data_IF_065046921929
#
_entry.id   IF_065046921929
#
_cell.length_a   1.000
_cell.length_b   1.000
_cell.length_c   1.000
_cell.angle_alpha   90.00
_cell.angle_beta   90.00
_cell.angle_gamma   90.00
#
_symmetry.space_group_name_H-M   'P 1'
#
loop_
_entity.id
_entity.type
_entity.pdbx_description
1 polymer ?
#
# COMPACT_ATOMS: atom_id res chain seq x y z
N UNK A 1 25.17 10.43 -11.48
CA UNK A 1 23.96 10.90 -12.17
C UNK A 1 24.30 12.71 -11.85
N UNK A 2 24.48 13.44 -13.24
CA UNK A 2 24.28 14.85 -13.24
C UNK A 2 23.10 15.58 -12.50
N UNK A 3 23.63 16.61 -11.53
CA UNK A 3 22.55 17.05 -10.48
C UNK A 3 21.61 17.70 -11.54
N UNK A 4 20.64 18.63 -10.81
CA UNK A 4 19.83 19.60 -11.47
C UNK A 4 21.10 20.46 -11.64
N UNK A 5 20.82 21.41 -12.84
CA UNK A 5 21.78 22.33 -13.37
C UNK A 5 20.62 23.80 -13.12
N UNK A 6 21.57 24.84 -13.23
CA UNK A 6 21.27 26.18 -13.51
C UNK A 6 21.03 26.96 -14.50
N UNK A 7 21.09 26.04 -15.87
CA UNK A 7 20.55 26.34 -17.01
C UNK A 7 19.50 26.22 -17.72
N UNK A 8 18.81 26.47 -18.92
CA UNK A 8 18.03 26.48 -19.49
C UNK A 8 17.70 25.19 -20.31
N UNK A 9 19.24 23.92 -20.63
CA UNK A 9 19.10 23.05 -21.39
C UNK A 9 17.81 21.73 -20.74
N UNK A 10 17.33 21.00 -21.55
CA UNK A 10 16.47 19.90 -20.85
C UNK A 10 17.40 19.06 -20.13
N UNK A 11 18.87 19.00 -19.93
CA UNK A 11 19.78 18.10 -18.92
C UNK A 11 20.03 18.84 -17.61
N UNK A 12 19.27 19.95 -17.86
CA UNK A 12 19.39 21.09 -16.31
C UNK A 12 18.27 20.91 -15.41
N UNK A 13 16.77 20.48 -16.31
CA UNK A 13 15.64 20.37 -15.85
C UNK A 13 15.27 18.96 -14.21
N UNK A 14 14.45 19.13 -13.97
CA UNK A 14 14.31 17.85 -13.00
C UNK A 14 14.05 16.71 -14.27
N UNK A 15 14.05 15.46 -13.26
CA UNK A 15 14.73 14.49 -14.31
C UNK A 15 13.64 13.56 -14.41
N UNK A 16 12.27 13.69 -13.08
CA UNK A 16 12.03 12.67 -13.30
C UNK A 16 10.43 13.21 -14.77
N UNK A 17 10.67 14.33 -14.90
CA UNK A 17 10.19 14.88 -16.48
C UNK A 17 10.23 13.96 -17.56
N UNK A 18 9.38 13.52 -18.26
CA UNK A 18 9.64 13.45 -19.73
C UNK A 18 10.20 14.20 -20.94
N UNK A 19 10.64 13.84 -21.76
CA UNK A 19 11.40 14.39 -22.86
C UNK A 19 9.98 15.91 -23.24
N UNK A 20 10.67 16.45 -24.33
CA UNK A 20 9.99 18.11 -24.52
C UNK A 20 8.83 16.87 -25.42
N UNK A 21 7.65 17.84 -24.60
CA UNK A 21 6.43 17.09 -26.21
C UNK A 21 5.68 15.57 -25.00
N UNK A 22 5.63 15.29 -24.10
CA UNK A 22 5.32 13.99 -23.36
C UNK A 22 4.08 14.64 -22.59
N UNK A 23 3.67 13.50 -22.69
CA UNK A 23 1.75 13.95 -22.19
C UNK A 23 1.90 12.95 -21.09
N UNK A 24 0.64 13.07 -19.81
CA UNK A 24 0.34 12.27 -18.94
C UNK A 24 1.12 12.66 -17.45
N UNK A 25 1.45 11.96 -16.63
CA UNK A 25 1.82 11.81 -14.99
C UNK A 25 3.01 12.44 -15.51
N UNK A 26 4.29 11.78 -15.96
CA UNK A 26 5.52 12.39 -16.08
C UNK A 26 5.55 13.78 -16.78
N UNK A 27 4.78 14.11 -17.08
CA UNK A 27 4.81 15.53 -17.42
C UNK A 27 5.83 16.12 -18.68
N UNK A 28 5.49 16.99 -19.18
CA UNK A 28 6.64 17.72 -20.78
C UNK A 28 7.94 18.41 -19.40
N UNK A 29 9.22 18.40 -20.39
CA UNK A 29 9.88 18.76 -19.93
C UNK A 29 10.14 20.81 -20.15
N UNK A 30 9.68 21.08 -21.05
CA UNK A 30 9.13 22.87 -21.53
C UNK A 30 8.27 22.63 -20.10
N UNK A 31 7.25 22.35 -19.63
CA UNK A 31 6.70 22.87 -18.40
C UNK A 31 7.04 23.43 -17.08
N UNK A 32 8.57 22.61 -17.23
CA UNK A 32 9.26 22.91 -16.29
C UNK A 32 10.17 24.28 -16.38
N UNK A 33 10.20 25.68 -15.55
CA UNK A 33 10.51 26.45 -16.25
C UNK A 33 11.18 27.17 -14.38
N UNK A 34 12.62 28.18 -14.53
CA UNK A 34 13.51 28.70 -13.20
C UNK A 34 12.56 29.83 -12.98
N UNK A 35 12.54 30.49 -11.54
CA UNK A 35 12.15 31.61 -10.82
C UNK A 35 13.05 31.46 -10.32
N UNK A 36 12.88 32.58 -8.89
CA UNK A 36 13.62 32.99 -7.69
C UNK A 36 13.90 32.29 -7.08
N UNK A 37 13.29 31.41 -7.18
CA UNK A 37 13.20 30.13 -5.67
C UNK A 37 13.70 28.56 -6.30
N UNK A 38 14.03 28.16 -7.46
CA UNK A 38 14.43 27.10 -8.12
C UNK A 38 13.33 27.04 -9.40
N UNK A 39 13.48 25.58 -9.75
CA UNK A 39 12.88 24.83 -10.75
C UNK A 39 11.35 24.71 -10.16
N UNK A 40 10.31 25.55 -11.28
CA UNK A 40 8.96 25.25 -11.12
C UNK A 40 8.32 24.93 -12.04
N UNK A 41 6.92 24.23 -11.95
CA UNK A 41 6.05 23.64 -12.35
C UNK A 41 5.05 24.65 -13.34
N UNK A 42 4.60 24.51 -14.50
CA UNK A 42 3.41 25.19 -15.22
C UNK A 42 2.28 24.49 -14.33
N UNK A 43 1.10 25.27 -13.39
CA UNK A 43 -0.09 24.79 -12.79
C UNK A 43 -0.97 24.74 -13.46
N UNK A 44 -1.71 23.67 -13.48
CA UNK A 44 -2.60 23.22 -14.32
C UNK A 44 -2.56 21.83 -15.41
N UNK A 45 -1.09 21.09 -15.20
CA UNK A 45 -0.60 20.21 -15.18
C UNK A 45 -0.95 19.15 -14.82
N UNK A 46 -0.97 18.02 -15.38
CA UNK A 46 -1.18 16.57 -14.43
C UNK A 46 0.46 16.20 -13.96
N UNK A 47 1.24 16.55 -13.94
CA UNK A 47 2.54 16.38 -13.20
C UNK A 47 3.11 17.17 -12.47
N UNK A 48 1.86 18.60 -12.04
CA UNK A 48 1.95 18.86 -10.70
C UNK A 48 1.50 18.49 -9.96
N UNK A 49 0.57 17.13 -10.34
CA UNK A 49 -0.36 17.07 -9.11
C UNK A 49 -1.58 17.93 -8.57
N UNK A 50 -1.37 19.30 -9.28
CA UNK A 50 -2.70 19.90 -9.70
C UNK A 50 -3.11 20.67 -10.72
N UNK A 51 -4.14 19.73 -11.27
CA UNK A 51 -4.71 20.12 -12.51
C UNK A 51 -5.67 21.51 -12.80
N UNK A 52 -6.21 22.08 -11.47
CA UNK A 52 -6.84 23.50 -10.95
C UNK A 52 -5.33 24.51 -12.54
N UNK A 53 -5.89 25.25 -13.22
CA UNK A 53 -4.83 26.09 -14.53
C UNK A 53 -5.12 27.34 -13.65
N UNK A 54 -5.63 27.92 -12.56
CA UNK A 54 -6.27 29.28 -11.97
C UNK A 54 -4.89 29.05 -10.81
N UNK A 55 -4.48 27.85 -10.26
CA UNK A 55 -3.73 27.57 -9.18
C UNK A 55 -2.41 28.35 -9.29
N UNK A 56 -1.89 28.68 -8.20
CA UNK A 56 -0.20 29.34 -7.96
C UNK A 56 0.64 27.97 -8.71
N UNK A 57 1.72 28.85 -9.27
CA UNK A 57 2.70 27.94 -10.04
C UNK A 57 3.39 27.32 -8.82
N UNK A 58 3.67 25.88 -8.53
CA UNK A 58 4.33 25.13 -8.08
C UNK A 58 5.78 25.34 -8.10
N UNK A 59 6.42 25.32 -6.51
CA UNK A 59 7.79 24.96 -7.20
C UNK A 59 8.13 23.70 -6.64
N UNK A 60 9.09 23.20 -7.30
CA UNK A 60 9.63 21.69 -7.18
C UNK A 60 10.96 21.83 -5.82
N UNK A 61 10.37 21.47 -4.78
CA UNK A 61 11.35 20.94 -3.87
C UNK A 61 11.52 19.47 -3.98
N UNK A 62 13.35 18.92 -4.36
CA UNK A 62 13.72 17.58 -4.22
C UNK A 62 14.40 18.02 -2.44
N UNK A 63 13.92 17.50 -2.17
CA UNK A 63 14.95 17.09 -0.63
C UNK A 63 15.74 16.22 -0.69
N UNK A 64 17.05 15.80 -0.63
CA UNK A 64 17.98 14.55 -0.09
C UNK A 64 17.62 14.57 1.52
N UNK A 65 18.14 13.14 1.59
CA UNK A 65 17.85 12.72 3.34
C UNK A 65 16.27 13.06 3.78
N UNK A 66 15.57 13.16 2.71
CA UNK A 66 14.32 12.99 3.76
C UNK A 66 13.97 11.73 4.25
N UNK A 67 14.21 10.57 3.98
CA UNK A 67 13.69 9.66 4.34
C UNK A 67 14.32 9.40 5.87
N UNK A 68 15.85 9.64 6.35
CA UNK A 68 15.93 10.22 7.57
C UNK A 68 15.13 10.96 8.69
N UNK A 69 14.90 11.99 7.77
CA UNK A 69 14.18 13.35 8.38
C UNK A 69 12.64 12.95 8.66
N UNK A 70 11.93 12.03 8.37
CA UNK A 70 10.51 11.18 7.98
C UNK A 70 10.85 10.27 9.32
N UNK A 71 11.95 9.39 9.41
CA UNK A 71 12.23 8.61 10.66
C UNK A 71 12.20 7.34 9.69
N UNK A 72 11.56 6.29 10.63
CA UNK A 72 11.28 4.88 10.30
C UNK A 72 9.53 4.99 9.27
N UNK A 73 9.97 3.82 8.49
CA UNK A 73 8.79 3.94 7.49
C UNK A 73 7.39 3.86 8.46
N UNK A 74 6.28 4.38 7.51
CA UNK A 74 4.80 4.51 7.98
C UNK A 74 4.18 3.50 6.92
N UNK A 75 3.04 2.58 7.29
CA UNK A 75 2.19 1.81 5.84
C UNK A 75 1.22 3.09 6.11
N UNK A 76 1.04 3.48 4.05
CA UNK A 76 0.48 4.93 4.49
C UNK A 76 -0.98 4.70 3.59
N UNK A 77 -1.17 3.19 3.05
CA UNK A 77 -2.68 2.66 2.87
C UNK A 77 -2.07 1.35 2.28
N UNK A 78 -3.70 0.67 2.01
CA UNK A 78 -3.30 -0.88 1.99
C UNK A 78 -4.46 -1.58 0.37
N UNK A 79 -4.64 -1.65 -0.63
CA UNK A 79 -5.04 -2.01 -1.63
C UNK A 79 -5.04 -3.20 -1.67
N UNK A 80 -6.22 -3.73 -2.10
CA UNK A 80 -6.49 -5.15 -2.87
C UNK A 80 -7.34 -5.27 -3.90
N UNK A 81 -7.68 -6.52 -4.97
CA UNK A 81 -8.83 -6.26 -6.20
C UNK A 81 -10.45 -6.92 -5.29
N UNK A 82 -10.90 -6.02 -5.67
CA UNK A 82 -12.17 -6.30 -5.70
C UNK A 82 -12.46 -7.83 -6.49
N UNK A 83 -13.61 -8.92 -5.92
CA UNK A 83 -13.62 -9.67 -6.74
C UNK A 83 -14.20 -11.21 -5.28
N UNK A 84 -14.32 -11.97 -6.48
CA UNK A 84 -14.87 -13.09 -5.84
C UNK A 84 -13.88 -14.35 -6.11
N UNK A 85 -13.04 -14.55 -5.26
CA UNK A 85 -12.41 -16.33 -5.08
C UNK A 85 -12.72 -17.13 -4.82
N UNK A 86 -11.90 -18.17 -5.60
CA UNK A 86 -12.48 -19.48 -5.63
C UNK A 86 -11.04 -19.89 -4.48
N UNK A 87 -11.32 -21.09 -4.03
CA UNK A 87 -10.99 -21.80 -3.40
C UNK A 87 -9.56 -21.97 -3.84
N UNK A 88 -8.75 -22.15 -2.88
CA UNK A 88 -7.32 -22.14 -3.29
C UNK A 88 -6.44 -21.37 -4.00
N UNK A 89 -7.24 -20.35 -4.53
CA UNK A 89 -7.03 -19.21 -5.50
C UNK A 89 -5.77 -18.22 -4.39
N UNK A 90 -4.91 -17.70 -5.28
CA UNK A 90 -4.35 -16.63 -4.46
C UNK A 90 -4.63 -15.53 -4.29
N UNK A 91 -4.94 -15.01 -3.15
CA UNK A 91 -5.76 -13.51 -3.00
C UNK A 91 -4.62 -12.36 -2.44
N UNK A 92 -3.86 -11.34 -3.02
CA UNK A 92 -3.14 -10.40 -2.60
C UNK A 92 -3.64 -8.76 -2.56
N UNK A 93 -2.89 -8.40 -1.23
CA UNK A 93 -3.03 -7.08 -0.65
C UNK A 93 -1.57 -6.26 -0.91
N UNK A 94 -1.88 -5.04 -1.10
CA UNK A 94 -0.49 -4.46 -1.62
C UNK A 94 -0.56 -3.21 -0.86
N UNK A 95 0.55 -3.45 0.23
CA UNK A 95 0.87 -2.09 1.10
C UNK A 95 2.19 -1.32 0.61
N UNK A 96 1.06 0.15 0.37
CA UNK A 96 2.01 1.56 0.41
C UNK A 96 3.17 1.70 1.24
N UNK A 97 4.18 1.82 1.51
CA UNK A 97 5.00 2.50 2.79
C UNK A 97 5.09 4.14 1.90
N UNK A 98 5.71 5.09 2.89
CA UNK A 98 5.82 6.53 2.84
C UNK A 98 7.19 6.07 1.99
N UNK A 99 7.93 5.22 1.97
CA UNK A 99 9.77 5.04 1.79
C UNK A 99 9.92 3.82 1.36
N UNK A 100 10.66 3.52 0.32
CA UNK A 100 11.19 2.21 0.09
C UNK A 100 11.67 1.19 1.04
N UNK A 101 11.13 -0.15 1.63
CA UNK A 101 11.11 -1.16 1.89
C UNK A 101 12.19 -1.90 1.79
N UNK A 102 13.08 -2.66 2.38
CA UNK A 102 14.09 -3.71 2.35
C UNK A 102 13.36 -4.83 2.96
N UNK A 103 12.81 -5.88 2.46
CA UNK A 103 12.53 -6.95 3.06
C UNK A 103 13.22 -8.43 2.92
N UNK A 104 13.73 -8.75 3.93
CA UNK A 104 14.33 -10.31 4.24
C UNK A 104 13.41 -10.63 4.79
N UNK A 105 12.90 -12.24 3.52
CA UNK A 105 11.60 -13.07 4.05
C UNK A 105 11.76 -14.18 3.64
N UNK A 106 11.79 -15.31 3.60
CA UNK A 106 11.68 -16.46 2.84
C UNK A 106 10.18 -16.20 1.59
N UNK A 107 10.14 -16.80 0.45
CA UNK A 107 9.45 -16.49 -0.80
C UNK A 107 8.18 -17.05 0.13
N UNK A 108 6.78 -16.60 -0.49
CA UNK A 108 5.66 -17.10 -0.29
C UNK A 108 5.56 -18.68 -0.58
N UNK A 109 4.80 -19.53 0.33
CA UNK A 109 4.08 -20.88 -0.33
C UNK A 109 2.49 -20.91 -0.05
N UNK A 110 1.94 -22.09 -0.91
CA UNK A 110 0.70 -21.93 -0.80
C UNK A 110 0.35 -23.07 0.39
N UNK A 111 1.29 -23.98 0.74
CA UNK A 111 1.32 -24.36 2.41
C UNK A 111 1.45 -24.11 3.83
N UNK A 112 0.95 -22.52 3.39
CA UNK A 112 0.68 -21.72 4.64
C UNK A 112 1.76 -22.13 5.94
N UNK A 113 2.71 -22.41 5.61
CA UNK A 113 4.31 -22.34 6.09
C UNK A 113 4.68 -20.95 6.51
N UNK A 114 4.96 -20.47 7.51
CA UNK A 114 5.63 -19.21 8.18
C UNK A 114 6.88 -19.52 8.79
N UNK A 115 7.43 -20.39 8.55
CA UNK A 115 9.12 -19.96 8.77
C UNK A 115 10.21 -19.13 8.24
N UNK A 116 10.44 -18.14 9.10
CA UNK A 116 10.93 -17.15 8.10
C UNK A 116 10.90 -16.21 7.27
N UNK A 117 9.31 -16.50 7.75
CA UNK A 117 8.70 -15.05 7.10
C UNK A 117 8.08 -14.16 7.30
N UNK A 118 8.12 -13.29 7.03
CA UNK A 118 7.67 -11.87 7.10
C UNK A 118 5.85 -12.23 6.54
N UNK A 119 4.73 -11.71 7.01
CA UNK A 119 3.44 -11.99 7.42
C UNK A 119 2.68 -11.63 8.41
N UNK A 120 1.73 -11.51 7.58
CA UNK A 120 0.02 -11.02 8.80
C UNK A 120 -1.37 -12.23 8.53
N UNK A 121 -2.08 -12.57 9.14
CA UNK A 121 -3.15 -13.40 9.45
C UNK A 121 -4.28 -12.58 8.74
N UNK A 122 -5.22 -13.12 7.67
CA UNK A 122 -6.49 -12.84 7.74
C UNK A 122 -7.89 -14.13 7.42
N UNK A 123 -9.04 -13.87 8.27
CA UNK A 123 -9.74 -15.23 8.23
C UNK A 123 -10.36 -14.94 6.88
N UNK A 124 -11.02 -16.15 7.01
CA UNK A 124 -12.14 -16.61 5.58
C UNK A 124 -14.15 -16.69 6.50
N UNK A 125 -14.42 -15.55 7.07
CA UNK A 125 -15.51 -15.54 7.32
C UNK A 125 -17.06 -16.73 6.93
N UNK A 126 -17.40 -17.24 7.70
CA UNK A 126 -18.93 -18.09 7.16
C UNK A 126 -19.80 -16.83 7.00
N UNK A 127 -20.94 -16.61 6.02
CA UNK A 127 -22.03 -15.43 5.84
C UNK A 127 -22.67 -15.78 6.71
N UNK A 128 -23.38 -16.93 7.84
CA UNK A 128 -24.18 -17.15 8.94
C UNK A 128 -24.21 -16.71 9.80
N UNK A 129 -23.13 -16.33 10.12
CA UNK A 129 -22.37 -16.17 11.84
C UNK A 129 -21.48 -15.70 12.02
N UNK A 130 -20.74 -14.99 11.02
CA UNK A 130 -19.25 -14.42 10.64
C UNK A 130 -18.38 -14.98 11.73
N UNK A 131 -18.43 -15.79 11.42
CA UNK A 131 -17.38 -17.03 12.34
C UNK A 131 -16.16 -17.36 11.48
N UNK A 132 -15.23 -17.80 11.68
CA UNK A 132 -13.98 -17.91 11.20
C UNK A 132 -14.14 -19.51 10.30
N UNK A 133 -14.38 -19.71 9.10
CA UNK A 133 -14.22 -20.87 8.23
C UNK A 133 -12.97 -21.06 8.28
N UNK A 134 -11.52 -20.44 8.30
CA UNK A 134 -10.15 -20.97 8.10
C UNK A 134 -9.48 -19.37 7.28
N UNK A 135 -7.96 -19.60 8.57
CA UNK A 135 -7.18 -18.48 8.09
C UNK A 135 -6.65 -18.32 7.05
N UNK A 136 -6.13 -17.01 6.26
CA UNK A 136 -4.85 -17.22 5.08
C UNK A 136 -4.00 -16.49 5.92
N UNK A 137 -2.52 -17.31 5.96
CA UNK A 137 -1.05 -16.45 6.23
C UNK A 137 -0.84 -15.50 4.93
N UNK A 138 -0.70 -14.15 4.71
CA UNK A 138 -0.58 -13.56 3.50
C UNK A 138 1.14 -13.25 4.08
N UNK A 139 1.79 -13.62 3.04
CA UNK A 139 3.02 -13.98 3.12
C UNK A 139 3.73 -13.19 2.35
N UNK A 140 4.95 -12.27 2.55
CA UNK A 140 5.54 -11.35 1.38
C UNK A 140 5.72 -12.22 0.37
N UNK A 141 5.33 -11.46 -1.09
CA UNK A 141 5.91 -12.10 -2.55
C UNK A 141 6.16 -11.53 -3.24
N UNK A 142 6.53 -10.18 -3.27
CA UNK A 142 6.76 -9.30 -3.80
C UNK A 142 7.17 -7.59 -3.35
N UNK A 143 8.23 -7.04 -4.13
CA UNK A 143 8.53 -5.37 -3.89
C UNK A 143 9.43 -4.97 -2.75
N UNK A 144 10.05 -5.60 -2.48
CA UNK A 144 11.39 -5.13 -1.84
C UNK A 144 12.80 -4.40 -2.59
N UNK A 145 12.83 -3.75 -1.96
CA UNK A 145 13.40 -2.28 -2.45
C UNK A 145 12.32 -1.23 -3.17
N UNK A 146 10.85 -1.11 -2.93
CA UNK A 146 10.08 -0.59 -3.30
C UNK A 146 9.27 0.20 -2.14
N UNK A 147 8.64 1.06 -2.15
CA UNK A 147 7.38 0.99 -1.41
C UNK A 147 6.11 0.71 -1.88
N UNK A 148 6.04 -0.03 -2.32
CA UNK A 148 5.01 -1.13 -2.80
C UNK A 148 5.37 -2.84 -2.45
N UNK A 149 4.57 -2.94 -1.64
CA UNK A 149 5.13 -4.41 -0.57
C UNK A 149 3.60 -5.80 -0.80
N UNK A 150 4.06 -6.70 -2.16
CA UNK A 150 2.97 -7.22 -1.95
C UNK A 150 2.55 -8.42 -1.02
N UNK A 151 1.95 -8.97 -0.55
CA UNK A 151 1.46 -10.06 0.42
C UNK A 151 0.62 -10.71 -0.25
N UNK A 152 0.94 -12.32 -0.29
CA UNK A 152 0.15 -13.06 -0.75
C UNK A 152 -0.73 -14.15 0.16
N UNK A 153 -1.42 -14.57 0.09
CA UNK A 153 -2.00 -15.38 0.60
C UNK A 153 -2.89 -16.66 -0.46
N UNK A 154 -4.02 -17.81 0.41
CA UNK A 154 -4.16 -18.70 -0.54
C UNK A 154 -5.84 -18.96 -0.15
N UNK A 155 -6.38 -18.72 -1.01
CA UNK A 155 -8.17 -18.98 -0.16
C UNK A 155 -7.97 -20.06 0.38
N UNK A 156 -8.69 -20.51 1.90
CA UNK A 156 -9.24 -21.71 2.41
C UNK A 156 -9.54 -22.85 1.76
N UNK A 157 -9.47 -23.86 1.50
CA UNK A 157 -10.33 -24.69 1.12
C UNK A 157 -11.61 -24.96 1.79
N UNK A 158 -11.83 -24.53 3.20
CA UNK A 158 -13.05 -24.52 3.63
C UNK A 158 -13.89 -23.32 3.88
N UNK A 159 -13.58 -22.36 2.79
CA UNK A 159 -14.14 -21.26 1.92
C UNK A 159 -15.36 -21.41 1.73
N UNK A 160 -16.66 -21.05 1.91
CA UNK A 160 -17.83 -21.57 1.53
C UNK A 160 -18.44 -19.96 0.50
N UNK A 161 -19.61 -20.24 -0.27
CA UNK A 161 -20.21 -19.29 -1.29
C UNK A 161 -20.54 -18.44 -0.67
N UNK A 162 -20.26 -16.81 -1.21
CA UNK A 162 -20.64 -15.71 -0.02
C UNK A 162 -19.64 -15.43 1.21
N UNK A 163 -18.92 -16.40 1.37
CA UNK A 163 -17.71 -15.95 2.82
C UNK A 163 -17.10 -14.62 2.47
N UNK A 164 -16.77 -13.78 3.43
CA UNK A 164 -15.73 -12.73 3.32
C UNK A 164 -14.77 -12.84 4.01
N UNK A 165 -13.42 -11.84 4.04
CA UNK A 165 -12.51 -12.13 4.12
C UNK A 165 -12.07 -10.49 4.97
N UNK A 166 -11.63 -10.97 6.24
CA UNK A 166 -10.97 -9.82 7.15
C UNK A 166 -10.29 -10.45 8.32
N UNK A 167 -9.67 -8.63 8.74
CA UNK A 167 -9.30 -9.34 10.34
C UNK A 167 -9.26 -8.48 11.19
N UNK A 168 -9.33 -8.61 12.67
CA UNK A 168 -9.51 -7.39 13.34
C UNK A 168 -8.12 -6.64 13.74
N UNK A 169 -6.79 -6.92 13.55
CA UNK A 169 -6.24 -6.26 13.61
C UNK A 169 -5.25 -6.36 12.48
N UNK A 170 -4.88 -7.49 11.41
CA UNK A 170 -4.21 -7.07 10.23
C UNK A 170 -2.54 -7.34 11.00
N UNK A 171 -2.05 -7.71 12.06
CA UNK A 171 -0.99 -7.67 12.24
C UNK A 171 -0.01 -7.88 12.19
N UNK A 172 1.16 -7.64 11.73
CA UNK A 172 2.71 -7.93 10.49
C UNK A 172 3.52 -8.69 12.03
N UNK A 173 3.42 -10.16 11.43
CA UNK A 173 4.40 -11.25 12.46
C UNK A 173 5.83 -11.22 11.11
N UNK A 174 7.47 -10.74 12.04
CA UNK A 174 8.25 -11.38 11.07
C UNK A 174 8.61 -12.72 12.11
N UNK A 175 8.84 -13.80 11.42
CA UNK A 175 8.86 -14.88 12.18
C UNK A 175 10.54 -15.70 11.78
N UNK A 176 11.36 -16.12 12.33
CA UNK A 176 12.49 -16.72 12.58
C UNK A 176 13.26 -15.89 11.88
N UNK A 177 14.26 -15.64 10.97
CA UNK A 177 15.34 -14.36 10.31
C UNK A 177 14.28 -13.24 9.64
N UNK A 178 12.65 -13.42 9.52
CA UNK A 178 12.26 -12.49 8.94
C UNK A 178 12.50 -11.13 9.40
N UNK A 179 12.72 -10.17 8.70
CA UNK A 179 13.00 -8.62 8.82
C UNK A 179 12.84 -7.19 7.83
N UNK A 180 12.26 -6.52 8.12
CA UNK A 180 11.72 -5.00 7.36
C UNK A 180 12.49 -4.00 7.65
N UNK A 181 13.08 -3.33 7.10
CA UNK A 181 14.02 -1.87 6.93
C UNK A 181 13.47 -0.88 6.34
N UNK A 182 13.64 0.04 6.58
CA UNK A 182 13.06 1.41 6.05
C UNK A 182 14.69 1.58 4.83
N UNK A 183 14.24 2.71 4.31
CA UNK A 183 15.04 3.48 2.96
C UNK A 183 16.72 4.01 3.59
N UNK A 184 16.81 4.62 5.00
CA UNK A 184 17.80 4.18 5.89
C UNK A 184 18.21 3.31 6.27
N UNK A 185 18.16 1.96 6.32
CA UNK A 185 18.35 0.59 7.02
C UNK A 185 17.92 0.26 8.28
N UNK A 186 17.42 0.98 8.78
CA UNK A 186 16.53 0.78 10.42
C UNK A 186 15.58 0.14 10.58
N UNK A 187 15.16 -0.69 11.46
CA UNK A 187 14.33 -1.82 11.65
C UNK A 187 12.92 -1.11 11.72
N UNK A 188 12.12 -1.53 10.44
CA UNK A 188 10.81 -1.10 10.85
C UNK A 188 10.03 -1.65 12.13
N UNK A 189 9.60 -0.94 12.63
CA UNK A 189 8.75 -1.85 13.67
C UNK A 189 7.48 -1.88 13.02
N UNK A 190 7.11 -2.80 13.03
CA UNK A 190 6.13 -4.55 12.52
C UNK A 190 4.34 -3.55 12.90
N UNK A 191 4.06 -3.02 11.93
CA UNK A 191 2.79 -2.57 11.86
C UNK A 191 1.49 -3.31 12.41
N UNK A 192 0.35 -2.67 13.29
CA UNK A 192 -0.88 -3.34 13.23
C UNK A 192 -2.02 -2.33 12.48
N UNK A 193 -2.94 -2.86 11.38
CA UNK A 193 -3.39 -1.89 10.43
C UNK A 193 -4.80 -1.69 10.69
N UNK A 194 -5.33 -2.28 11.78
CA UNK A 194 -6.57 -2.32 11.88
C UNK A 194 -6.57 -2.71 13.57
N UNK A 195 -8.10 -2.00 14.52
CA UNK A 195 -8.33 -2.02 15.40
C UNK A 195 -7.98 -1.01 16.53
N UNK A 196 -8.27 -1.01 18.05
CA UNK A 196 -7.86 -0.15 19.05
C UNK A 196 -6.61 -0.05 19.03
N UNK A 197 -5.55 -0.37 18.64
CA UNK A 197 -4.43 -0.29 19.12
C UNK A 197 -3.21 -0.50 17.90
N UNK A 198 -4.07 0.00 16.69
CA UNK A 198 -3.55 0.05 15.45
C UNK A 198 -2.24 1.09 15.83
N UNK A 199 -1.17 0.58 14.85
CA UNK A 199 -0.04 1.15 14.56
C UNK A 199 0.51 1.47 13.21
N UNK A 200 -0.37 1.59 12.51
CA UNK A 200 -0.39 1.81 10.80
C UNK A 200 -0.68 2.96 10.80
N UNK A 201 -0.80 3.58 9.62
CA UNK A 201 -1.15 5.10 9.19
C UNK A 201 0.09 5.83 8.97
N UNK A 202 -0.17 7.08 8.30
CA UNK A 202 1.29 7.88 7.92
C UNK A 202 1.96 8.35 9.30
N UNK A 203 1.64 8.36 10.26
CA UNK A 203 1.91 8.85 11.49
C UNK A 203 2.53 7.64 12.43
N UNK A 204 1.96 6.85 12.11
CA UNK A 204 1.65 5.27 13.18
C UNK A 204 0.86 4.87 14.30
N UNK A 205 -0.07 6.02 14.08
CA UNK A 205 -0.59 6.05 15.01
C UNK A 205 -2.43 6.31 14.48
N UNK A 206 -2.65 5.32 13.48
CA UNK A 206 -3.57 5.22 12.87
C UNK A 206 -4.23 3.99 11.75
N UNK A 207 -5.84 3.59 11.69
CA UNK A 207 -6.01 2.32 11.14
C UNK A 207 -5.24 2.72 9.28
N UNK A 208 -5.26 1.68 8.71
CA UNK A 208 -5.47 1.52 7.52
C UNK A 208 -6.89 0.61 6.77
N UNK A 209 -6.78 0.21 7.49
CA UNK A 209 -7.77 -1.04 7.29
C UNK A 209 -9.24 -0.50 8.27
N UNK A 210 -9.83 -0.03 7.67
CA UNK A 210 -11.54 0.28 8.44
C UNK A 210 -12.81 0.83 7.61
N UNK A 211 -13.75 0.56 8.23
CA UNK A 211 -14.77 1.25 7.61
C UNK A 211 -14.66 2.68 7.47
N UNK A 212 -13.76 3.64 7.77
CA UNK A 212 -13.88 5.29 7.34
C UNK A 212 -12.38 5.50 6.79
N UNK A 213 -11.56 4.66 6.68
CA UNK A 213 -10.26 5.00 5.78
C UNK A 213 -10.65 4.56 4.53
N UNK A 214 -10.37 5.01 3.00
CA UNK A 214 -10.34 5.19 2.10
C UNK A 214 -9.13 4.25 1.21
N UNK A 215 -9.27 3.12 -0.23
CA UNK A 215 -8.10 3.07 -0.79
C UNK A 215 -8.15 3.74 -1.55
N UNK A 216 -6.45 3.50 -1.97
CA UNK A 216 -6.17 4.77 -2.75
C UNK A 216 -6.55 5.31 -4.28
N UNK A 217 -6.56 6.53 -3.50
CA UNK A 217 -7.51 7.29 -4.90
C UNK A 217 -9.03 6.39 -5.27
N UNK A 218 -9.69 5.96 -4.40
CA UNK A 218 -10.83 5.83 -4.39
C UNK A 218 -12.02 6.79 -3.71
N UNK A 219 -13.12 6.42 -3.38
CA UNK A 219 -14.47 6.71 -2.72
C UNK A 219 -14.93 5.49 -2.07
N UNK A 220 -14.30 4.54 -2.50
CA UNK A 220 -14.44 3.33 -1.62
C UNK A 220 -13.72 2.91 -0.30
N UNK A 221 -14.19 2.57 1.28
CA UNK A 221 -13.41 2.15 1.97
C UNK A 221 -12.92 0.84 1.90
N UNK A 222 -11.64 0.98 3.03
CA UNK A 222 -10.86 -0.88 2.93
C UNK A 222 -11.82 -1.57 3.49
N UNK A 223 -12.90 -1.45 4.49
CA UNK A 223 -14.07 -2.17 5.30
C UNK A 223 -15.17 -1.78 5.39
N UNK A 224 -16.00 -3.24 5.83
CA UNK A 224 -17.30 -2.50 5.79
C UNK A 224 -17.67 -3.92 7.13
N UNK A 225 -18.87 -3.03 8.12
CA UNK A 225 -19.24 -4.01 8.83
C UNK A 225 -20.33 -4.93 8.28
N UNK A 226 -19.88 -6.41 8.38
CA UNK A 226 -20.83 -7.47 7.71
C UNK A 226 -21.46 -8.17 8.79
N UNK A 227 -22.83 -8.31 9.04
CA UNK A 227 -23.53 -8.70 9.87
C UNK A 227 -23.80 -10.66 9.06
N UNK A 228 -24.02 -11.54 9.85
CA UNK A 228 -23.98 -12.79 9.63
C UNK A 228 -25.43 -12.76 9.34
N UNK A 229 -26.18 -14.00 8.44
CA UNK A 229 -27.65 -13.68 8.41
C UNK A 229 -28.34 -14.44 9.56
N UNK A 230 -27.68 -14.99 10.16
CA UNK A 230 -28.28 -15.61 11.90
C UNK A 230 -27.71 -14.84 12.82
N UNK A 231 -26.36 -14.67 12.75
CA UNK A 231 -25.80 -13.95 14.57
C UNK A 231 -24.32 -13.19 13.63
N UNK A 232 -23.90 -12.63 14.56
CA UNK A 232 -22.36 -12.29 14.26
C UNK A 232 -22.14 -11.16 13.31
N UNK A 233 -21.04 -10.37 13.94
CA UNK A 233 -20.67 -9.79 12.46
C UNK A 233 -19.06 -9.00 12.69
N UNK A 234 -18.90 -8.93 11.28
CA UNK A 234 -17.69 -8.47 11.51
C UNK A 234 -16.51 -7.61 10.50
N UNK A 235 -15.44 -6.95 10.76
CA UNK A 235 -15.26 -6.10 9.83
C UNK A 235 -14.61 -6.96 8.80
N UNK A 236 -14.91 -6.79 7.46
CA UNK A 236 -14.75 -7.74 5.88
C UNK A 236 -14.39 -6.66 5.05
N UNK A 237 -13.43 -6.84 3.85
CA UNK A 237 -12.86 -6.62 3.04
C UNK A 237 -14.09 -6.17 1.89
N UNK A 238 -14.32 -4.60 1.67
CA UNK A 238 -15.28 -4.57 0.72
C UNK A 238 -14.91 -4.86 -0.52
N UNK A 239 -16.31 -5.54 -1.16
CA UNK A 239 -16.02 -6.25 -2.51
C UNK A 239 -15.53 -7.24 -2.28
N UNK A 240 -15.55 -7.92 -1.63
CA UNK A 240 -14.39 -9.27 -1.98
C UNK A 240 -15.59 -9.99 -1.10
N UNK A 241 -15.48 -11.51 -1.84
CA UNK A 241 -16.31 -12.81 -1.30
C UNK A 241 -15.60 -14.21 -1.63
N UNK A 242 -16.03 -14.94 -1.11
CA UNK A 242 -15.46 -16.40 -1.69
C UNK A 242 -16.48 -17.38 -2.31
N UNK A 243 -15.84 -18.32 -2.91
CA UNK A 243 -16.92 -19.15 -3.91
C UNK A 243 -16.46 -20.38 -3.27
N UNK A 244 -16.97 -21.22 -3.69
CA UNK A 244 -16.55 -23.15 -3.58
C UNK A 244 -16.04 -23.61 -4.57
N UNK A 245 -15.79 -22.93 -5.92
CA UNK A 245 -15.36 -23.45 -6.75
C UNK A 245 -14.39 -22.41 -7.98
#
# INVERSE_FOLDING_TARGET
MALWGKSTSAESRPKWLGGDGSQGASGAKEDAFANTAGWALRAGTAAGGNDNTSAQVELLACVSGLATTLGVANVLSVDYTAGEYARTETFDMVMTFDEAITVVSAAWSADQVITNKLYFIVGNYGPTDMADDGSMKLQYYAGSGTNKITFRGTIPGTAVANGRIGDADYAFVANGTATIKDAAAVAVTLPVLAGGSATGGPGRDAEVMSNTVLKTGSTVYTEETVAGSSSGSAQCLIGVTTAVS
#
